data_IF_585921537429
#
_entry.id   IF_585921537429
#
_cell.length_a   1.000
_cell.length_b   1.000
_cell.length_c   1.000
_cell.angle_alpha   90.00
_cell.angle_beta   90.00
_cell.angle_gamma   90.00
#
_symmetry.space_group_name_H-M   'P 1'
#
loop_
_entity.id
_entity.type
_entity.pdbx_description
1 polymer ?
#
# COMPACT_ATOMS: atom_id res chain seq x y z
N UNK A 1 29.35 -4.97 -25.50
CA UNK A 1 28.52 -5.92 -24.18
C UNK A 1 28.69 -4.45 -23.03
N UNK A 2 27.12 -3.55 -22.53
CA UNK A 2 27.16 -3.04 -21.77
C UNK A 2 26.44 -3.84 -20.99
N UNK A 3 26.81 -4.42 -19.49
CA UNK A 3 25.67 -5.02 -18.54
C UNK A 3 25.39 -3.62 -17.99
N UNK A 4 24.04 -4.10 -18.11
CA UNK A 4 22.99 -3.17 -17.12
C UNK A 4 23.37 -3.32 -15.61
N UNK A 5 23.85 -1.89 -15.25
CA UNK A 5 24.20 -2.23 -13.54
C UNK A 5 22.99 -3.17 -12.86
N UNK A 6 23.29 -3.98 -12.57
CA UNK A 6 22.30 -5.01 -11.64
C UNK A 6 21.68 -3.61 -10.62
N UNK A 7 19.92 -3.39 -10.52
CA UNK A 7 19.55 -3.10 -9.21
C UNK A 7 20.18 -3.26 -7.78
N UNK A 8 20.48 -2.53 -6.66
CA UNK A 8 20.72 -3.03 -5.93
C UNK A 8 19.83 -3.70 -5.31
N UNK A 9 20.29 -5.12 -5.12
CA UNK A 9 19.39 -6.15 -4.17
C UNK A 9 19.29 -5.83 -3.14
N UNK A 10 17.94 -4.83 -2.46
CA UNK A 10 17.94 -4.63 -0.70
C UNK A 10 18.17 -6.40 -0.18
N UNK A 11 18.78 -6.29 0.73
CA UNK A 11 18.69 -7.73 1.44
C UNK A 11 17.69 -8.07 2.32
N UNK A 12 16.76 -9.30 1.34
CA UNK A 12 15.46 -9.18 2.35
C UNK A 12 14.19 -8.97 1.38
N UNK A 13 14.62 -7.81 0.14
CA UNK A 13 13.59 -7.58 -1.03
C UNK A 13 12.90 -8.95 -2.01
N UNK A 14 11.53 -9.51 -1.13
CA UNK A 14 11.45 -10.69 -2.03
C UNK A 14 10.13 -10.96 -1.44
N UNK A 15 9.11 -12.18 -1.85
CA UNK A 15 8.05 -12.38 -1.99
C UNK A 15 7.47 -13.04 -0.26
N UNK A 16 7.98 -12.34 0.57
CA UNK A 16 8.15 -12.39 2.15
C UNK A 16 6.96 -12.00 2.38
N UNK A 17 6.35 -12.64 3.14
CA UNK A 17 5.22 -12.44 4.24
C UNK A 17 5.65 -11.32 5.36
N UNK A 18 5.11 -10.50 5.39
CA UNK A 18 5.17 -9.34 6.87
C UNK A 18 4.20 -10.26 7.38
N UNK A 19 4.41 -10.42 8.92
CA UNK A 19 3.82 -11.74 9.77
C UNK A 19 3.21 -10.61 10.77
N UNK A 20 1.72 -11.16 10.98
CA UNK A 20 1.03 -10.52 12.74
C UNK A 20 1.36 -9.26 12.33
N UNK A 21 0.33 -8.09 11.67
CA UNK A 21 1.06 -7.26 11.59
C UNK A 21 -0.53 -6.42 11.74
N UNK A 22 -0.65 -5.61 13.11
CA UNK A 22 -1.78 -4.94 13.45
C UNK A 22 -2.11 -4.29 12.19
N UNK A 23 -3.55 -4.17 11.60
CA UNK A 23 -4.48 -4.12 11.06
C UNK A 23 -5.82 -3.58 11.20
N UNK A 24 -5.99 -2.09 10.72
CA UNK A 24 -6.84 -0.91 10.52
C UNK A 24 -7.53 -1.02 9.07
N UNK A 25 -9.07 -0.10 9.30
CA UNK A 25 -9.51 -0.20 8.55
C UNK A 25 -9.71 1.46 8.28
N UNK A 26 -9.90 2.18 7.17
CA UNK A 26 -10.22 3.31 6.83
C UNK A 26 -11.13 3.20 5.29
N UNK A 27 -11.82 4.38 5.25
CA UNK A 27 -12.83 4.68 4.60
C UNK A 27 -12.44 5.75 3.33
N UNK A 28 -12.88 5.42 2.02
CA UNK A 28 -12.04 6.87 0.82
C UNK A 28 -13.76 7.59 1.07
N UNK A 29 -13.43 8.68 1.36
CA UNK A 29 -14.50 9.80 1.52
C UNK A 29 -14.99 9.78 2.76
N UNK A 30 -13.95 9.67 4.31
CA UNK A 30 -14.43 9.75 5.69
C UNK A 30 -14.33 11.16 5.26
N UNK A 31 -15.53 12.04 5.97
CA UNK A 31 -15.15 13.46 6.53
C UNK A 31 -13.89 13.85 7.39
N UNK A 32 -13.38 14.45 7.76
CA UNK A 32 -12.43 15.33 8.37
C UNK A 32 -13.16 15.30 9.84
N UNK A 33 -12.24 14.74 11.27
CA UNK A 33 -12.82 14.88 12.53
C UNK A 33 -12.03 15.15 13.42
N UNK A 34 -12.60 15.85 14.69
CA UNK A 34 -11.08 16.54 15.32
C UNK A 34 -10.18 15.55 15.48
N UNK A 35 -8.60 16.39 14.95
CA UNK A 35 -7.62 15.71 15.19
C UNK A 35 -7.19 14.63 14.09
N UNK A 36 -8.38 14.50 13.21
CA UNK A 36 -8.48 13.44 12.01
C UNK A 36 -8.55 14.30 11.20
N UNK A 37 -7.71 14.42 9.45
CA UNK A 37 -8.24 14.92 8.53
C UNK A 37 -8.66 14.48 7.23
N UNK A 38 -9.49 12.99 7.94
CA UNK A 38 -10.17 12.60 7.08
C UNK A 38 -9.19 11.70 5.74
N UNK A 39 -10.41 11.67 4.80
CA UNK A 39 -10.20 10.27 3.68
C UNK A 39 -10.48 10.87 2.52
N UNK A 40 -10.71 11.90 2.56
CA UNK A 40 -11.38 13.14 1.17
C UNK A 40 -10.48 12.77 -0.02
N UNK A 41 -9.10 12.39 -0.01
CA UNK A 41 -8.08 12.90 -0.69
C UNK A 41 -7.17 11.09 -0.17
N UNK A 42 -6.75 10.67 -1.78
CA UNK A 42 -5.40 9.53 -1.42
C UNK A 42 -4.06 10.46 -1.38
N UNK A 43 -3.02 10.17 -0.80
CA UNK A 43 -1.57 10.84 -1.46
C UNK A 43 -1.16 10.90 -2.50
N UNK A 44 -2.23 10.20 -3.26
CA UNK A 44 -1.73 10.21 -5.39
C UNK A 44 -3.29 10.87 -5.90
N UNK A 45 -4.31 10.63 -5.48
CA UNK A 45 -5.77 11.35 -6.08
C UNK A 45 -6.47 12.36 -5.44
N UNK A 46 -6.36 13.47 -5.79
CA UNK A 46 -7.33 14.20 -5.20
C UNK A 46 -9.41 13.55 -5.18
N UNK A 47 -9.65 13.78 -6.94
CA UNK A 47 -10.77 13.37 -6.50
C UNK A 47 -11.28 12.05 -6.01
N UNK A 48 -10.56 11.79 -4.89
CA UNK A 48 -11.01 10.29 -4.36
C UNK A 48 -12.35 9.43 -4.37
N UNK A 49 -12.65 10.26 -3.22
CA UNK A 49 -14.65 10.12 -3.26
C UNK A 49 -15.50 9.70 -4.56
N UNK A 50 -14.98 10.74 -5.58
CA UNK A 50 -15.86 10.67 -6.87
C UNK A 50 -15.75 9.69 -7.94
N UNK A 51 -14.34 8.82 -7.40
CA UNK A 51 -14.26 8.47 -8.48
C UNK A 51 -14.56 6.73 -8.16
N UNK A 52 -15.75 6.49 -8.94
CA UNK A 52 -16.26 5.02 -9.10
C UNK A 52 -15.10 4.00 -9.82
N UNK A 53 -14.78 4.68 -10.61
CA UNK A 53 -13.83 3.72 -11.53
C UNK A 53 -12.86 2.96 -10.54
N UNK A 54 -12.42 3.60 -9.23
CA UNK A 54 -11.36 3.12 -8.25
C UNK A 54 -11.52 1.78 -7.82
N UNK A 55 -10.90 0.83 -7.91
CA UNK A 55 -10.65 -0.74 -7.21
C UNK A 55 -11.61 -0.43 -5.92
N UNK A 56 -12.25 -1.60 -5.25
CA UNK A 56 -12.69 -1.29 -3.78
C UNK A 56 -11.74 -1.88 -2.95
N UNK A 57 -10.91 -2.53 -3.62
CA UNK A 57 -9.79 -3.99 -2.99
C UNK A 57 -8.71 -2.56 -2.79
N UNK A 58 -8.66 -1.95 -1.46
CA UNK A 58 -7.28 -1.11 -1.79
C UNK A 58 -6.77 -1.00 -0.07
N UNK A 59 -5.99 -0.79 0.07
CA UNK A 59 -4.51 -0.88 1.22
C UNK A 59 -3.87 0.73 0.80
N UNK A 60 -3.26 1.22 2.64
CA UNK A 60 -2.74 2.05 2.65
C UNK A 60 -1.18 1.41 3.24
N UNK A 61 0.02 1.77 2.75
CA UNK A 61 1.18 1.64 3.37
C UNK A 61 2.33 2.75 3.97
N UNK A 62 2.79 2.94 5.06
CA UNK A 62 3.11 3.84 5.68
C UNK A 62 4.43 4.41 4.87
N UNK A 63 4.65 4.50 3.99
CA UNK A 63 5.47 5.12 2.97
C UNK A 63 5.37 5.92 1.85
N UNK A 64 5.69 7.42 1.54
CA UNK A 64 5.84 8.17 0.24
C UNK A 64 6.71 8.53 -0.30
N UNK A 65 6.60 7.61 -1.54
CA UNK A 65 7.93 8.16 -2.43
C UNK A 65 8.20 9.53 -3.10
N UNK A 66 6.75 10.15 -2.98
CA UNK A 66 6.84 12.01 -2.87
C UNK A 66 6.69 12.39 -2.15
N UNK A 67 6.97 13.50 -2.15
CA UNK A 67 6.96 14.92 -1.00
C UNK A 67 7.26 16.25 -1.63
N UNK A 68 6.02 17.20 -1.29
CA UNK A 68 6.12 18.76 -1.98
C UNK A 68 6.54 18.37 -3.80
N UNK A 69 5.51 17.48 -4.59
CA UNK A 69 5.51 17.38 -5.87
C UNK A 69 7.31 16.77 -6.06
N UNK A 70 8.31 16.59 -5.51
CA UNK A 70 9.40 15.57 -5.59
C UNK A 70 9.54 14.44 -5.33
N UNK A 71 9.95 13.64 -6.20
CA UNK A 71 10.43 12.54 -5.23
C UNK A 71 11.51 12.43 -4.89
N UNK A 72 11.34 11.52 -3.82
CA UNK A 72 12.18 11.24 -2.14
C UNK A 72 13.55 10.72 -2.92
N UNK A 73 14.64 11.56 -2.36
CA UNK A 73 15.95 10.61 -2.94
C UNK A 73 16.22 9.86 -2.33
N UNK A 74 15.67 9.13 -1.23
CA UNK A 74 15.86 7.57 -1.08
C UNK A 74 15.38 6.49 -2.24
N UNK A 75 13.81 6.98 -2.53
CA UNK A 75 12.99 6.04 -3.37
C UNK A 75 14.10 5.24 -4.38
N UNK A 76 14.79 5.98 -5.38
CA UNK A 76 16.01 5.01 -6.20
C UNK A 76 16.97 3.72 -5.27
N UNK A 77 16.69 4.37 -4.16
CA UNK A 77 17.83 2.81 -3.85
C UNK A 77 16.71 1.90 -3.35
N UNK A 78 15.51 2.45 -2.04
CA UNK A 78 14.70 1.76 -1.55
C UNK A 78 13.43 0.89 -2.48
N UNK A 79 13.28 1.74 -3.55
CA UNK A 79 11.81 1.09 -3.85
C UNK A 79 12.42 0.59 -4.78
N UNK A 80 11.65 -1.12 -4.68
CA UNK A 80 12.24 -2.18 -5.80
C UNK A 80 12.48 -2.43 -7.24
N UNK A 81 11.21 -1.57 -7.60
CA UNK A 81 10.90 -1.63 -8.95
C UNK A 81 10.87 -0.14 -9.79
N UNK A 82 12.17 0.47 -8.90
CA UNK A 82 12.27 2.25 -9.65
C UNK A 82 12.48 2.66 -10.65
N UNK A 83 13.82 1.96 -10.74
CA UNK A 83 14.19 1.97 -12.08
C UNK A 83 13.41 1.57 -13.29
N UNK A 84 12.21 0.72 -13.21
CA UNK A 84 11.42 0.35 -14.65
C UNK A 84 10.42 1.29 -14.78
N UNK A 85 9.68 1.71 -13.93
CA UNK A 85 8.39 2.23 -13.51
C UNK A 85 8.82 3.94 -13.30
N UNK A 86 9.93 4.50 -12.54
CA UNK A 86 10.17 5.90 -13.34
C UNK A 86 9.68 6.48 -14.48
N UNK A 87 8.96 7.12 -14.31
CA UNK A 87 8.95 8.11 -15.62
C UNK A 87 9.10 9.64 -15.63
N UNK A 88 9.05 10.39 -14.06
CA UNK A 88 9.33 11.82 -13.83
C UNK A 88 8.74 12.14 -12.74
N UNK A 89 10.12 13.37 -12.24
CA UNK A 89 9.89 13.81 -10.64
C UNK A 89 8.59 14.08 -10.29
N UNK A 90 8.68 13.68 -9.22
CA UNK A 90 6.86 14.12 -8.12
C UNK A 90 5.66 12.89 -9.13
N UNK A 91 6.06 11.98 -9.99
CA UNK A 91 5.39 11.14 -9.96
C UNK A 91 5.36 9.99 -9.31
N UNK A 92 4.59 9.52 -8.78
CA UNK A 92 4.88 8.14 -7.75
C UNK A 92 5.19 6.65 -8.12
N UNK A 93 5.44 5.61 -8.29
CA UNK A 93 5.52 4.44 -8.33
C UNK A 93 5.01 4.09 -7.59
N UNK A 94 4.46 3.78 -6.62
CA UNK A 94 3.81 2.82 -5.72
C UNK A 94 2.00 2.48 -6.02
N UNK A 95 1.77 3.77 -5.94
CA UNK A 95 0.27 3.12 -6.70
C UNK A 95 0.39 2.86 -7.77
N UNK A 96 -1.12 1.59 -7.24
CA UNK A 96 -1.45 0.23 -8.02
C UNK A 96 -0.81 -0.94 -7.28
N UNK A 97 0.26 -0.95 -7.01
CA UNK A 97 1.28 -2.21 -6.72
C UNK A 97 0.10 -3.37 -5.61
N UNK A 98 0.26 -4.06 -6.34
CA UNK A 98 -0.56 -5.55 -5.77
C UNK A 98 0.32 -5.78 -4.20
N UNK A 99 -1.02 -6.33 -3.04
CA UNK A 99 0.11 -6.67 -1.96
C UNK A 99 -1.47 -7.97 -2.13
N UNK A 100 -0.55 -9.21 -1.52
CA UNK A 100 -1.53 -10.01 -1.13
C UNK A 100 -1.94 -10.26 0.71
N UNK A 101 -3.18 -10.22 1.39
CA UNK A 101 -2.89 -10.56 2.67
C UNK A 101 -3.66 -11.52 3.09
N UNK A 102 -3.68 -12.24 4.10
CA UNK A 102 -3.66 -13.01 4.99
C UNK A 102 -4.50 -13.31 6.50
N UNK A 103 -5.26 -13.92 6.42
CA UNK A 103 -6.17 -13.94 7.90
C UNK A 103 -6.74 -14.96 8.11
N UNK A 104 -6.27 -15.70 9.07
CA UNK A 104 -6.72 -17.43 9.03
C UNK A 104 -6.75 -17.79 7.82
N UNK A 105 -7.02 -18.40 7.58
CA UNK A 105 -7.24 -19.12 6.20
C UNK A 105 -7.50 -18.60 4.99
N UNK A 106 -8.64 -17.16 4.98
CA UNK A 106 -8.28 -16.63 3.55
C UNK A 106 -7.52 -16.11 3.07
N UNK A 107 -7.22 -15.86 2.27
CA UNK A 107 -6.54 -14.35 1.36
C UNK A 107 -7.00 -13.89 0.67
N UNK A 108 -7.03 -12.05 0.28
CA UNK A 108 -7.27 -11.90 -0.65
C UNK A 108 -6.43 -10.76 -1.54
N UNK A 109 -6.84 -10.40 -2.27
CA UNK A 109 -5.66 -8.66 -2.71
C UNK A 109 -6.04 -8.04 -2.92
N UNK A 110 -5.37 -6.85 -3.00
CA UNK A 110 -6.03 -5.46 -2.87
C UNK A 110 -4.71 -4.00 -3.14
N UNK A 111 -4.81 -3.27 -3.88
CA UNK A 111 -3.75 -2.17 -4.51
C UNK A 111 -3.56 -1.18 -3.57
N UNK A 112 -2.41 -1.06 -3.13
CA UNK A 112 -1.80 0.19 -2.78
C UNK A 112 -2.21 1.45 -3.56
N UNK A 113 -3.34 2.02 -2.22
CA UNK A 113 -4.00 3.08 -3.27
C UNK A 113 -3.32 4.62 -2.41
N UNK A 114 -3.09 4.57 -1.35
CA UNK A 114 -2.90 5.58 -0.32
C UNK A 114 -1.22 5.51 1.20
N UNK A 115 -1.32 6.12 1.19
CA UNK A 115 0.27 6.19 2.27
C UNK A 115 -0.41 6.22 4.14
N UNK A 116 -0.10 5.63 5.02
CA UNK A 116 -0.50 5.45 6.38
C UNK A 116 -0.45 3.81 6.73
N UNK A 117 -0.23 3.45 7.54
CA UNK A 117 -1.21 4.35 8.61
C UNK A 117 0.08 4.78 9.33
N UNK A 118 -0.60 6.56 10.04
CA UNK A 118 0.34 7.43 10.87
C UNK A 118 1.60 8.31 10.45
N UNK A 119 2.37 7.39 9.42
CA UNK A 119 4.04 7.62 8.93
C UNK A 119 3.78 7.45 7.37
N UNK A 120 4.57 8.60 6.52
CA UNK A 120 4.72 8.48 5.24
C UNK A 120 5.77 8.04 5.03
N UNK A 121 7.12 7.55 5.52
CA UNK A 121 8.55 7.58 5.46
C UNK A 121 9.24 6.31 6.37
N UNK A 122 8.68 5.46 6.09
CA UNK A 122 8.89 4.21 7.06
C UNK A 122 9.22 2.55 5.66
N UNK A 123 10.12 3.11 4.73
CA UNK A 123 10.30 2.41 4.23
C UNK A 123 10.99 1.30 4.52
N UNK A 124 12.12 0.95 5.70
CA UNK A 124 12.53 0.27 6.18
C UNK A 124 11.78 -0.71 6.55
N UNK A 125 10.16 -0.72 6.98
CA UNK A 125 9.59 -1.37 7.23
C UNK A 125 8.94 -2.27 6.13
N UNK A 126 8.02 -1.34 4.85
CA UNK A 126 7.75 -1.37 3.49
C UNK A 126 8.87 -2.70 2.45
N UNK A 127 10.12 -1.61 2.70
CA UNK A 127 10.50 -2.82 1.80
C UNK A 127 11.58 -3.63 2.84
N UNK A 128 11.75 -3.17 3.76
CA UNK A 128 13.16 -4.21 4.30
C UNK A 128 12.30 -5.17 5.58
N UNK A 129 12.77 -5.03 6.43
CA UNK A 129 12.86 -6.27 7.18
C UNK A 129 12.05 -5.71 8.90
N UNK A 130 12.02 -4.42 8.91
CA UNK A 130 11.53 -3.65 10.25
C UNK A 130 10.30 -4.26 10.57
N UNK A 131 9.63 -3.95 11.71
CA UNK A 131 8.52 -4.25 11.99
C UNK A 131 7.94 -2.97 11.83
N UNK A 132 6.51 -2.42 12.14
CA UNK A 132 5.34 -1.49 12.18
C UNK A 132 5.89 -0.48 13.10
N UNK A 133 6.68 1.25 13.45
CA UNK A 133 6.82 1.78 14.31
C UNK A 133 5.55 1.57 15.54
N UNK A 134 6.07 2.34 16.74
CA UNK A 134 4.62 1.92 17.64
C UNK A 134 3.94 3.47 17.18
N UNK A 135 2.53 3.29 17.32
CA UNK A 135 1.25 4.01 17.08
C UNK A 135 0.24 3.57 18.14
N UNK A 136 -0.69 5.02 18.00
CA UNK A 136 -2.34 5.04 18.80
C UNK A 136 -2.94 3.56 18.69
N UNK A 137 -2.93 3.00 17.15
CA UNK A 137 -3.19 1.83 16.90
C UNK A 137 -2.54 0.23 16.82
N UNK A 138 -1.72 -0.01 17.81
CA UNK A 138 -0.90 -1.49 18.32
C UNK A 138 -0.01 -1.21 17.22
N UNK A 139 0.78 -0.23 16.93
CA UNK A 139 1.98 -0.55 16.17
C UNK A 139 1.26 -0.77 14.81
N UNK A 140 0.05 -0.10 14.14
CA UNK A 140 -0.32 -0.70 12.66
C UNK A 140 0.49 -0.18 12.00
N UNK A 141 0.47 -1.26 10.88
CA UNK A 141 1.49 -1.18 9.70
C UNK A 141 0.75 -1.48 8.40
N UNK A 142 -0.76 -1.13 8.14
CA UNK A 142 -1.31 -1.67 7.05
C UNK A 142 -2.68 -1.06 7.75
N UNK A 143 -2.88 -0.45 6.34
CA UNK A 143 -4.15 -0.05 6.36
C UNK A 143 -5.68 -0.64 5.08
N UNK A 144 -6.51 -0.92 5.29
CA UNK A 144 -7.04 -2.25 4.72
C UNK A 144 -8.80 -1.35 4.23
N UNK A 145 -8.71 -1.30 3.10
CA UNK A 145 -10.70 -1.01 2.53
C UNK A 145 -11.67 -1.99 3.59
N UNK A 146 -13.16 -1.26 3.34
CA UNK A 146 -13.77 -1.70 3.67
C UNK A 146 -14.25 -3.56 3.33
N UNK A 147 -14.12 -3.60 2.00
CA UNK A 147 -14.02 -4.86 1.02
C UNK A 147 -13.10 -5.84 1.28
N UNK A 148 -11.52 -5.82 1.54
CA UNK A 148 -10.84 -6.06 2.29
C UNK A 148 -11.49 -7.06 3.99
N UNK A 149 -11.65 -5.89 4.93
CA UNK A 149 -12.22 -6.30 6.13
C UNK A 149 -13.35 -6.91 6.05
N UNK A 150 -14.32 -6.96 4.88
CA UNK A 150 -15.96 -7.58 4.82
C UNK A 150 -15.26 -9.29 4.77
N UNK A 151 -14.49 -9.05 3.61
CA UNK A 151 -14.13 -10.71 2.96
C UNK A 151 -13.06 -11.29 4.11
N UNK A 152 -12.15 -11.18 4.61
CA UNK A 152 -11.41 -11.61 5.99
C UNK A 152 -11.96 -12.10 7.08
N UNK A 153 -12.77 -11.08 6.96
CA UNK A 153 -13.70 -11.21 8.75
C UNK A 153 -12.96 -10.09 9.70
N UNK A 154 -12.36 -9.13 9.05
CA UNK A 154 -11.47 -8.15 10.56
C UNK A 154 -12.25 -7.61 11.40
N UNK A 155 -12.00 -7.93 12.51
CA UNK A 155 -13.43 -6.73 13.31
C UNK A 155 -12.16 -6.15 14.25
N UNK A 156 -12.47 -4.53 14.41
CA UNK A 156 -11.88 -3.36 14.61
C UNK A 156 -10.56 -3.46 14.42
N UNK A 157 -9.21 -3.14 15.30
CA UNK A 157 -7.82 -3.62 14.91
C UNK A 157 -7.61 -5.00 15.11
N UNK A 158 -7.02 -5.68 14.02
CA UNK A 158 -7.11 -7.04 14.28
C UNK A 158 -5.39 -7.47 13.34
N UNK A 159 -5.12 -8.20 13.08
CA UNK A 159 -3.44 -8.89 12.66
C UNK A 159 -3.88 -9.72 11.95
N UNK A 160 -2.91 -9.35 10.47
CA UNK A 160 -2.94 -10.05 9.16
C UNK A 160 -1.28 -10.24 9.14
N UNK A 161 -1.26 -10.94 7.67
CA UNK A 161 0.05 -11.09 7.10
C UNK A 161 -0.10 -10.43 6.26
N UNK A 162 0.69 -9.72 5.35
CA UNK A 162 0.96 -9.11 3.48
C UNK A 162 2.27 -9.72 2.86
N UNK A 163 2.01 -9.46 1.52
CA UNK A 163 3.31 -9.39 0.88
C UNK A 163 2.97 -8.33 -0.40
N UNK A 164 3.94 -8.07 -1.32
CA UNK A 164 3.76 -7.89 -2.60
C UNK A 164 3.83 -8.74 -3.38
N UNK A 165 2.89 -8.73 -4.45
CA UNK A 165 2.58 -9.51 -5.27
C UNK A 165 3.12 -9.03 -6.86
N UNK A 166 3.48 -9.43 -8.18
CA UNK A 166 3.20 -8.66 -9.19
C UNK A 166 1.87 -8.86 -9.93
N UNK A 167 1.27 -9.82 -9.56
CA UNK A 167 -0.16 -9.62 -10.00
C UNK A 167 -0.89 -10.53 -9.26
N UNK A 168 -2.78 -9.91 -9.01
CA UNK A 168 -3.09 -10.85 -7.82
C UNK A 168 -3.69 -12.32 -8.46
N UNK A 169 -4.26 -13.39 -7.95
CA UNK A 169 -4.80 -14.39 -8.04
C UNK A 169 -6.38 -14.09 -8.48
N UNK A 170 -7.20 -14.72 -9.51
CA UNK A 170 -8.17 -14.47 -9.61
C UNK A 170 -9.04 -14.30 -8.29
N UNK A 171 -10.26 -13.16 -8.33
CA UNK A 171 -11.25 -13.02 -7.56
C UNK A 171 -11.77 -11.44 -7.03
N UNK A 172 -12.51 -11.33 -6.57
CA UNK A 172 -13.69 -10.23 -6.62
C UNK A 172 -13.22 -9.32 -6.85
N UNK A 173 -11.54 -8.82 -6.38
CA UNK A 173 -10.47 -7.80 -6.71
C UNK A 173 -10.28 -7.47 -7.98
N UNK A 174 -10.38 -8.73 -8.88
CA UNK A 174 -9.83 -8.29 -10.20
C UNK A 174 -11.10 -7.91 -11.11
N UNK A 175 -12.59 -8.55 -10.55
CA UNK A 175 -13.86 -7.56 -11.18
C UNK A 175 -14.47 -6.53 -11.54
N UNK A 176 -13.47 -5.70 -10.75
CA UNK A 176 -13.78 -4.34 -10.87
C UNK A 176 -13.37 -3.50 -12.42
N UNK A 177 -14.43 -2.44 -13.34
CA UNK A 177 -14.18 -2.24 -14.16
C UNK A 177 -13.21 -1.71 -14.42
N UNK A 178 -12.19 -0.72 -13.15
CA UNK A 178 -10.99 -0.12 -12.93
C UNK A 178 -9.92 -1.67 -13.39
N UNK A 179 -9.96 -2.65 -12.82
CA UNK A 179 -9.07 -4.10 -13.14
C UNK A 179 -8.74 -4.00 -14.85
N UNK A 180 -10.19 -4.27 -15.47
CA UNK A 180 -10.18 -4.81 -17.03
C UNK A 180 -9.66 -3.44 -17.68
N UNK A 181 -9.22 -2.13 -17.60
CA UNK A 181 -8.66 -1.14 -18.65
C UNK A 181 -7.19 -1.13 -18.76
N UNK A 182 -7.10 -2.22 -17.68
CA UNK A 182 -5.10 -2.21 -18.04
C UNK A 182 -4.91 -3.64 -18.31
#
# INVERSE_FOLDING_TARGET
MSSKPSPLRIPGFGPRWKLHISTTVFWRGEAPSAGDPGNLSSAWAKEWRSDLTLNPWYVALPYNDVQNGHTRPEAVSVIPWFKREFVRDGQTVLKGKWVAIRHGNKVCYAQWEDVGPFQVDHWQYVFGNERPRPNRNRDAGLDVSPAVQQYLGITGIDVCDWKFVDRPAPGPWTASPAYVRR
#
